data_IF_874378782345
#
_entry.id   IF_874378782345
#
_cell.length_a   1.000
_cell.length_b   1.000
_cell.length_c   1.000
_cell.angle_alpha   90.00
_cell.angle_beta   90.00
_cell.angle_gamma   90.00
#
_symmetry.space_group_name_H-M   'P 1'
#
loop_
_entity.id
_entity.type
_entity.pdbx_description
1 polymer ?
#
# COMPACT_ATOMS: atom_id res chain seq x y z
N UNK A 1 -21.81 7.80 -15.59
CA UNK A 1 -21.54 7.91 -14.48
C UNK A 1 -20.44 8.68 -13.89
N UNK A 2 -20.52 10.16 -13.60
CA UNK A 2 -19.27 10.52 -12.73
C UNK A 2 -18.69 10.12 -11.92
N UNK A 3 -17.46 9.84 -12.12
CA UNK A 3 -16.09 9.20 -10.56
C UNK A 3 -16.04 11.24 -10.20
N UNK A 4 -17.14 10.96 -9.18
CA UNK A 4 -16.32 12.34 -8.46
C UNK A 4 -15.37 12.59 -7.66
N UNK A 5 -14.48 11.66 -7.62
CA UNK A 5 -13.12 11.40 -6.57
C UNK A 5 -12.30 11.16 -7.14
N UNK A 6 -10.82 11.42 -7.74
CA UNK A 6 -9.46 10.48 -7.68
C UNK A 6 -9.20 10.21 -6.29
N UNK A 7 -8.34 9.25 -6.84
CA UNK A 7 -8.08 8.13 -5.70
C UNK A 7 -8.88 7.32 -5.39
N UNK A 8 -8.35 5.67 -4.72
CA UNK A 8 -8.93 4.86 -4.21
C UNK A 8 -8.14 4.62 -2.65
N UNK A 9 -6.90 4.09 -2.94
CA UNK A 9 -6.37 3.26 -1.54
C UNK A 9 -4.60 3.22 -1.77
N UNK A 10 -4.38 3.97 -0.95
CA UNK A 10 -2.61 3.72 -0.73
C UNK A 10 -2.51 2.84 0.50
N UNK A 11 -1.52 2.47 -0.15
CA UNK A 11 -0.88 0.39 0.82
C UNK A 11 0.47 0.65 1.21
N UNK A 12 0.83 0.14 2.33
CA UNK A 12 2.54 0.61 2.71
C UNK A 12 2.77 -0.30 4.21
N UNK A 13 4.28 -0.20 4.43
CA UNK A 13 4.54 -1.03 5.65
C UNK A 13 5.28 0.74 6.26
N UNK A 14 5.03 0.57 7.44
CA UNK A 14 5.98 1.45 8.64
C UNK A 14 6.48 0.48 9.78
N UNK A 15 7.47 1.19 10.14
CA UNK A 15 8.09 0.59 11.44
C UNK A 15 7.66 1.47 12.89
N UNK A 16 6.64 2.32 12.69
CA UNK A 16 6.27 3.02 14.00
C UNK A 16 4.75 1.52 14.33
N UNK A 17 4.97 1.38 15.47
CA UNK A 17 4.11 0.45 16.19
C UNK A 17 2.63 1.06 16.30
N UNK A 18 1.92 0.92 15.68
CA UNK A 18 0.20 1.10 15.49
C UNK A 18 -0.57 1.82 17.15
N UNK A 19 0.39 0.73 18.00
CA UNK A 19 -0.30 0.86 19.57
C UNK A 19 0.09 2.02 20.14
N UNK A 20 0.83 3.28 19.59
CA UNK A 20 1.41 4.06 19.52
C UNK A 20 1.11 5.18 18.76
N UNK A 21 1.42 5.03 17.43
CA UNK A 21 1.17 6.15 16.35
C UNK A 21 -0.06 6.92 16.65
N UNK A 22 0.34 7.94 16.39
CA UNK A 22 -0.68 9.30 16.04
C UNK A 22 -0.87 8.84 15.30
N UNK A 23 -2.11 8.68 14.32
CA UNK A 23 -2.81 8.34 12.53
C UNK A 23 -2.94 10.54 12.29
N UNK A 24 -1.64 10.28 11.20
CA UNK A 24 -2.05 11.85 10.61
C UNK A 24 -3.14 11.36 9.76
N UNK A 25 -3.37 12.57 8.90
CA UNK A 25 -4.67 12.86 8.05
C UNK A 25 -4.46 11.95 6.58
N UNK A 26 -2.90 11.56 6.27
CA UNK A 26 -2.73 10.30 5.54
C UNK A 26 -1.22 9.70 5.73
N UNK A 27 -0.93 8.28 5.66
CA UNK A 27 0.41 8.19 5.72
C UNK A 27 1.98 8.60 5.06
N UNK A 28 1.06 9.09 4.05
CA UNK A 28 2.31 9.75 3.13
C UNK A 28 2.67 10.99 3.76
N UNK A 29 1.89 11.33 4.87
CA UNK A 29 2.52 12.47 5.74
C UNK A 29 3.90 11.89 6.59
N UNK A 30 3.85 10.96 7.12
CA UNK A 30 4.88 10.34 7.87
C UNK A 30 6.17 10.73 7.07
N UNK A 31 7.38 10.98 8.00
CA UNK A 31 8.81 11.38 7.90
C UNK A 31 9.88 10.70 8.02
N UNK A 32 9.60 9.24 8.60
CA UNK A 32 10.43 8.40 8.93
C UNK A 32 10.05 7.15 8.85
N UNK A 33 10.21 6.11 8.78
CA UNK A 33 10.30 4.32 8.17
C UNK A 33 8.86 4.06 7.84
N UNK A 34 8.76 4.61 6.78
CA UNK A 34 7.12 4.58 6.20
C UNK A 34 7.27 4.33 4.63
N UNK A 35 7.40 3.30 4.27
CA UNK A 35 7.08 3.41 2.49
C UNK A 35 5.26 3.38 2.28
N UNK A 36 5.23 3.88 1.25
CA UNK A 36 3.71 3.94 0.74
C UNK A 36 3.73 3.83 -0.95
N UNK A 37 2.81 2.74 -1.72
CA UNK A 37 2.60 2.97 -2.98
C UNK A 37 1.28 3.86 -2.92
N UNK A 38 0.95 4.60 -3.78
CA UNK A 38 0.48 6.00 -4.38
C UNK A 38 0.46 5.79 -5.67
N UNK A 39 -0.88 6.25 -6.03
CA UNK A 39 -1.29 5.84 -7.62
C UNK A 39 -0.19 5.10 -8.43
N UNK A 40 0.44 5.18 -9.18
CA UNK A 40 1.41 4.88 -9.77
C UNK A 40 3.16 4.55 -9.59
N UNK A 41 3.16 5.39 -7.97
CA UNK A 41 4.47 5.48 -7.54
C UNK A 41 4.27 5.08 -6.33
N UNK A 42 6.26 5.09 -5.77
CA UNK A 42 6.31 4.90 -4.50
C UNK A 42 6.99 6.11 -3.90
N UNK A 43 5.95 6.21 -2.15
CA UNK A 43 7.08 7.20 -1.74
C UNK A 43 7.68 6.72 -0.14
N UNK A 44 8.32 7.21 0.26
CA UNK A 44 9.46 6.82 1.47
C UNK A 44 9.48 7.97 2.39
N UNK A 45 9.19 8.42 3.60
CA UNK A 45 8.68 9.36 4.32
C UNK A 45 8.29 10.88 3.63
N UNK A 46 7.32 10.15 3.24
CA UNK A 46 6.82 11.86 2.36
C UNK A 46 7.51 12.57 1.26
N UNK A 47 8.68 11.42 0.71
CA UNK A 47 9.30 12.14 -0.88
C UNK A 47 8.59 10.42 -1.73
N UNK A 48 8.65 11.17 -2.98
CA UNK A 48 8.47 9.86 -3.70
C UNK A 48 9.96 9.88 -4.49
N UNK A 49 9.89 8.18 -4.30
CA UNK A 49 11.56 7.88 -4.69
C UNK A 49 11.34 6.75 -5.82
N UNK A 50 9.95 6.31 -6.40
CA UNK A 50 9.83 6.06 -7.57
C UNK A 50 8.33 6.35 -8.25
N UNK A 51 8.82 7.09 -9.77
CA UNK A 51 8.04 7.00 -10.52
C UNK A 51 7.24 6.09 -11.07
N UNK A 52 6.26 5.64 -11.62
CA UNK A 52 5.78 4.85 -12.92
C UNK A 52 6.09 3.44 -12.23
N UNK A 53 6.39 3.11 -11.23
CA UNK A 53 6.87 1.90 -10.63
C UNK A 53 5.82 0.43 -10.93
N UNK A 54 4.46 0.90 -10.61
CA UNK A 54 3.95 -0.59 -10.94
C UNK A 54 1.85 0.33 -11.51
N UNK A 55 1.14 -0.82 -11.77
CA UNK A 55 0.01 -0.21 -11.45
C UNK A 55 -0.76 0.92 -10.74
N UNK A 56 -1.40 1.77 -11.39
CA UNK A 56 -2.12 2.61 -10.67
C UNK A 56 -3.09 2.66 -9.94
N UNK A 57 -3.25 2.88 -8.92
CA UNK A 57 -3.64 2.14 -7.80
C UNK A 57 -5.46 3.37 -7.80
N UNK A 58 -5.01 4.45 -8.83
CA UNK A 58 -6.55 5.07 -8.55
C UNK A 58 -7.53 4.51 -9.92
N UNK A 59 -6.83 3.50 -10.21
CA UNK A 59 -7.85 2.56 -11.52
C UNK A 59 -8.20 1.64 -10.50
N UNK A 60 -7.93 1.13 -9.86
CA UNK A 60 -8.84 -0.02 -8.71
C UNK A 60 -10.25 -0.04 -8.79
N UNK A 61 -10.71 -0.97 -8.40
CA UNK A 61 -12.13 -1.41 -8.58
C UNK A 61 -12.82 -2.29 -7.05
N UNK A 62 -13.98 -1.92 -6.81
CA UNK A 62 -14.39 -3.06 -5.90
C UNK A 62 -14.33 -4.48 -6.20
N UNK A 63 -13.54 -5.46 -5.51
CA UNK A 63 -13.56 -7.10 -5.94
C UNK A 63 -11.69 -6.86 -6.82
N UNK A 64 -11.06 -5.41 -6.57
CA UNK A 64 -9.50 -6.19 -7.00
C UNK A 64 -9.02 -5.82 -5.41
N UNK A 65 -7.49 -6.65 -5.42
CA UNK A 65 -6.56 -6.97 -4.42
C UNK A 65 -5.46 -5.88 -4.48
N UNK A 66 -5.09 -5.82 -3.33
CA UNK A 66 -3.73 -5.02 -3.26
C UNK A 66 -2.68 -5.95 -1.48
N UNK A 67 -1.73 -6.08 -2.11
CA UNK A 67 -0.75 -6.62 -1.52
C UNK A 67 0.79 -5.78 -0.81
N UNK A 68 1.42 -6.21 0.06
CA UNK A 68 2.34 -5.68 0.66
C UNK A 68 3.45 -7.49 1.30
N UNK A 69 4.78 -7.30 0.93
CA UNK A 69 5.07 -7.56 1.53
C UNK A 69 7.01 -7.57 1.76
N UNK A 70 7.22 -7.40 3.06
CA UNK A 70 8.61 -7.16 3.35
C UNK A 70 9.30 -8.62 3.15
N UNK A 71 10.46 -9.11 2.12
CA UNK A 71 11.01 -9.92 2.40
C UNK A 71 11.92 -9.94 3.20
N UNK A 72 12.58 -11.15 3.47
CA UNK A 72 13.91 -11.66 4.58
C UNK A 72 15.17 -10.88 4.01
N UNK A 73 15.55 -10.56 3.02
CA UNK A 73 16.33 -10.21 2.52
C UNK A 73 16.36 -8.56 2.24
N UNK A 74 15.06 -8.35 2.93
CA UNK A 74 14.91 -6.49 3.49
C UNK A 74 14.35 -5.85 2.13
N UNK A 75 14.14 -6.30 0.66
CA UNK A 75 13.39 -5.72 -0.22
C UNK A 75 11.76 -6.15 0.19
N UNK A 76 11.55 -4.51 -0.17
CA UNK A 76 10.07 -4.46 -0.27
C UNK A 76 9.31 -4.88 -1.99
N UNK A 77 8.01 -5.93 -1.39
CA UNK A 77 7.21 -6.09 -2.79
C UNK A 77 5.73 -5.43 -2.79
N UNK A 78 4.96 -4.96 -4.02
CA UNK A 78 3.78 -4.63 -3.78
C UNK A 78 2.91 -5.66 -5.14
N UNK A 79 1.72 -6.10 -4.56
CA UNK A 79 0.97 -6.84 -5.36
C UNK A 79 -0.47 -6.72 -5.56
N UNK A 80 -0.59 -6.68 -7.25
CA UNK A 80 -2.14 -5.80 -7.27
C UNK A 80 -2.88 -7.44 -8.04
N UNK A 81 -4.10 -7.98 -7.50
CA UNK A 81 -4.44 -8.89 -8.23
C UNK A 81 -3.69 -10.30 -8.23
N UNK A 82 -2.66 -10.15 -6.99
CA UNK A 82 -2.14 -11.50 -6.72
C UNK A 82 -0.64 -11.64 -7.59
N UNK A 83 -0.39 -9.98 -8.73
CA UNK A 83 0.39 -10.23 -9.69
C UNK A 83 1.79 -9.35 -9.48
N UNK A 84 2.95 -9.72 -9.03
CA UNK A 84 4.00 -9.14 -7.98
C UNK A 84 4.29 -7.46 -8.76
N UNK A 85 4.67 -6.45 -8.30
CA UNK A 85 4.63 -5.14 -8.90
C UNK A 85 6.43 -4.80 -9.39
N UNK A 86 7.42 -5.82 -8.59
CA UNK A 86 8.69 -5.41 -8.45
C UNK A 86 9.00 -5.33 -7.51
N UNK A 87 10.73 -5.10 -6.96
CA UNK A 87 10.93 -4.50 -5.99
C UNK A 87 11.08 -2.56 -5.69
N UNK A 88 10.13 -2.41 -4.80
CA UNK A 88 9.76 -1.10 -4.02
C UNK A 88 10.81 -0.12 -3.56
N UNK A 89 11.40 -0.70 -2.70
CA UNK A 89 12.64 -0.45 -1.77
C UNK A 89 13.55 -1.61 -0.84
N UNK A 90 14.84 -1.14 -0.93
CA UNK A 90 15.51 -2.38 -0.60
C UNK A 90 16.17 -1.80 1.11
N UNK A 91 16.66 -2.73 1.67
CA UNK A 91 17.02 -2.32 3.26
C UNK A 91 15.94 -1.97 3.96
N UNK A 92 14.84 -2.44 3.53
CA UNK A 92 13.95 -2.26 4.75
C UNK A 92 13.95 -3.18 6.19
N UNK A 93 13.78 -2.45 7.52
CA UNK A 93 14.05 -3.10 8.10
C UNK A 93 12.99 -4.19 8.53
N UNK A 94 13.37 -5.34 9.68
CA UNK A 94 12.33 -6.26 9.78
C UNK A 94 11.13 -5.36 11.10
N UNK A 95 10.70 -6.32 11.57
CA UNK A 95 9.51 -5.43 12.17
C UNK A 95 8.89 -4.60 12.14
N UNK A 96 8.15 -4.60 10.79
CA UNK A 96 7.35 -3.56 10.08
C UNK A 96 5.71 -3.72 10.22
N UNK A 97 4.76 -3.32 10.31
CA UNK A 97 3.63 -2.93 9.94
C UNK A 97 2.88 -2.46 8.88
N UNK A 98 1.96 -3.63 8.42
CA UNK A 98 0.64 -3.20 6.83
C UNK A 98 0.02 -2.30 7.00
N UNK A 99 0.32 -1.03 6.10
CA UNK A 99 -0.54 0.28 6.47
C UNK A 99 -1.58 0.40 4.94
N UNK A 100 -2.70 0.35 5.39
CA UNK A 100 -3.68 0.69 4.27
C UNK A 100 -4.13 2.25 4.49
N UNK A 101 -4.48 3.07 3.79
CA UNK A 101 -4.87 4.16 3.63
C UNK A 101 -5.78 4.19 2.50
N UNK A 102 -7.69 4.76 3.03
CA UNK A 102 -8.79 4.43 2.40
C UNK A 102 -9.45 6.27 2.15
N UNK A 103 -9.31 6.11 1.20
CA UNK A 103 -9.53 8.08 0.55
C UNK A 103 -10.30 8.31 -0.83
N UNK A 104 -10.90 8.88 -1.05
CA UNK A 104 -11.82 9.15 -2.38
C UNK A 104 -12.73 8.21 -2.59
N UNK A 105 -12.32 7.65 -3.41
CA UNK A 105 -13.73 6.26 -4.07
C UNK A 105 -13.44 4.77 -3.11
N UNK A 106 -12.44 4.85 -2.78
CA UNK A 106 -12.70 3.22 -1.83
C UNK A 106 -13.08 4.27 -0.16
N UNK A 107 -14.17 3.19 0.48
CA UNK A 107 -14.95 3.74 2.06
C UNK A 107 -14.18 2.22 2.46
N UNK A 108 -14.04 1.48 2.00
CA UNK A 108 -13.79 -0.34 2.53
C UNK A 108 -12.77 -0.74 2.57
N UNK A 109 -11.91 -1.81 2.78
CA UNK A 109 -10.72 -2.73 2.67
C UNK A 109 -11.36 -3.98 3.83
N UNK A 110 -11.02 -5.17 2.94
CA UNK A 110 -10.92 -6.66 4.13
C UNK A 110 -9.42 -7.38 3.72
N UNK A 111 -8.91 -7.56 5.15
CA UNK A 111 -7.92 -8.71 5.10
C UNK A 111 -8.33 -9.87 4.49
N UNK A 112 -7.61 -10.53 3.24
CA UNK A 112 -8.44 -11.61 2.30
C UNK A 112 -6.97 -12.80 2.85
N UNK A 113 -7.33 -13.96 3.17
CA UNK A 113 -6.59 -14.78 3.29
C UNK A 113 -6.29 -15.35 2.23
N UNK A 114 -4.53 -16.00 1.59
CA UNK A 114 -3.98 -16.67 0.57
C UNK A 114 -5.02 -17.63 0.29
N UNK A 115 -5.91 -18.28 0.69
CA UNK A 115 -6.64 -19.16 0.02
C UNK A 115 -8.35 -18.90 -0.60
N UNK A 116 -8.75 -17.51 -0.98
CA UNK A 116 -9.78 -17.33 -0.93
C UNK A 116 -10.49 -17.21 -2.49
N UNK A 117 -10.30 -18.38 -3.16
CA UNK A 117 -10.79 -18.83 -4.00
C UNK A 117 -12.08 -19.20 -3.83
N UNK A 118 -13.27 -18.58 -4.04
CA UNK A 118 -14.54 -18.92 -3.47
C UNK A 118 -14.43 -20.79 -3.68
N UNK A 119 -14.60 -21.22 -2.38
CA UNK A 119 -15.28 -22.65 -2.77
C UNK A 119 -16.47 -22.34 -2.61
N UNK A 120 -17.52 -23.76 -3.33
CA UNK A 120 -19.02 -23.65 -3.62
C UNK A 120 -19.55 -23.43 -2.59
#
# INVERSE_FOLDING_TARGET
MVDKWAGSIEIGVTTHNPAYLQLPSTMTNLRSGTWMMTGNGVMHNGTTVLDEYGHNLDRLKAGDTVGVVRRDDGTLHFFVNGAPQGPAAWNVPPNVYAVVDLYGQAAQATIVDEGGGVRP
#
